data_IF_446795431440
#
_entry.id   IF_446795431440
#
_cell.length_a   1.000
_cell.length_b   1.000
_cell.length_c   1.000
_cell.angle_alpha   90.00
_cell.angle_beta   90.00
_cell.angle_gamma   90.00
#
_symmetry.space_group_name_H-M   'P 1'
#
loop_
_entity.id
_entity.type
_entity.pdbx_description
1 polymer ?
#
# COMPACT_ATOMS: atom_id res chain seq x y z
N UNK A 1 0.83 22.28 -27.05
CA UNK A 1 0.95 21.41 -25.52
C UNK A 1 1.76 20.32 -25.43
N UNK A 2 3.16 20.12 -24.66
CA UNK A 2 3.68 18.52 -24.85
C UNK A 2 3.60 18.33 -23.51
N UNK A 3 3.92 16.96 -22.64
CA UNK A 3 4.24 16.70 -21.60
C UNK A 3 5.51 16.27 -21.18
N UNK A 4 6.54 16.18 -20.59
CA UNK A 4 7.61 15.97 -20.52
C UNK A 4 8.11 15.21 -19.04
N UNK A 5 8.03 14.11 -18.58
CA UNK A 5 8.23 13.17 -17.56
C UNK A 5 9.58 12.64 -17.41
N UNK A 6 9.77 12.59 -16.23
CA UNK A 6 10.86 11.58 -15.66
C UNK A 6 10.87 11.19 -14.10
N UNK A 7 11.17 9.99 -14.28
CA UNK A 7 11.64 9.54 -13.11
C UNK A 7 13.05 9.99 -12.24
N UNK A 8 12.99 11.15 -12.24
CA UNK A 8 13.79 12.38 -11.27
C UNK A 8 15.16 10.76 -10.62
N UNK A 9 14.58 10.95 -9.35
CA UNK A 9 15.23 10.13 -8.52
C UNK A 9 14.37 8.30 -8.23
N UNK A 10 14.73 7.60 -7.45
CA UNK A 10 14.51 5.94 -7.62
C UNK A 10 15.37 5.14 -6.41
N UNK A 11 14.82 4.26 -5.81
CA UNK A 11 15.58 3.34 -4.47
C UNK A 11 17.01 2.89 -5.18
N UNK A 12 18.28 2.53 -4.87
CA UNK A 12 19.14 1.43 -5.09
C UNK A 12 18.69 0.95 -5.62
N UNK A 13 18.99 -0.06 -6.57
CA UNK A 13 18.68 -1.25 -7.23
C UNK A 13 17.24 -1.66 -7.93
N UNK A 14 16.76 0.03 -7.92
CA UNK A 14 15.74 -0.28 -8.88
C UNK A 14 15.43 -0.17 -10.53
N UNK A 15 15.26 -0.92 -11.08
CA UNK A 15 14.73 -0.56 -12.65
C UNK A 15 13.42 -0.27 -12.86
N UNK A 16 12.46 0.25 -12.30
CA UNK A 16 11.23 1.19 -12.41
C UNK A 16 11.78 2.23 -13.76
N UNK A 17 11.05 2.06 -14.46
CA UNK A 17 10.25 3.27 -15.53
C UNK A 17 9.40 3.60 -15.85
N UNK A 18 8.82 5.02 -16.11
CA UNK A 18 8.21 5.63 -17.08
C UNK A 18 7.14 4.50 -18.15
N UNK A 19 5.78 4.02 -17.52
CA UNK A 19 5.31 3.69 -19.42
C UNK A 19 5.21 4.80 -20.54
N UNK A 20 5.22 5.84 -20.39
CA UNK A 20 5.67 7.05 -21.33
C UNK A 20 6.06 7.93 -20.68
N UNK A 21 7.42 8.96 -21.26
CA UNK A 21 7.47 10.03 -21.31
C UNK A 21 6.55 11.16 -21.45
N UNK A 22 5.51 11.03 -21.84
CA UNK A 22 5.01 12.27 -23.28
C UNK A 22 4.10 11.45 -22.35
N UNK A 23 3.18 11.13 -21.99
CA UNK A 23 1.78 10.83 -22.17
C UNK A 23 0.76 11.82 -21.14
N UNK A 24 -0.12 12.12 -21.06
CA UNK A 24 -0.76 12.81 -20.05
C UNK A 24 -0.96 12.09 -18.34
N UNK A 25 -1.08 10.81 -18.80
CA UNK A 25 -1.23 9.81 -17.51
C UNK A 25 -0.17 8.98 -18.04
N UNK A 26 1.07 9.44 -17.62
CA UNK A 26 2.11 7.80 -17.45
C UNK A 26 2.12 7.04 -16.39
N UNK A 27 2.55 5.71 -16.09
CA UNK A 27 2.32 5.01 -14.95
C UNK A 27 3.79 4.52 -14.46
N UNK A 28 3.87 4.00 -13.57
CA UNK A 28 4.90 3.21 -13.05
C UNK A 28 4.66 2.35 -11.93
N UNK A 29 5.47 0.76 -11.83
CA UNK A 29 5.68 0.08 -10.80
C UNK A 29 6.57 0.43 -10.05
N UNK A 30 6.32 0.93 -9.12
CA UNK A 30 7.51 0.58 -7.84
C UNK A 30 7.67 -0.88 -7.85
N UNK A 31 9.25 -0.94 -7.94
CA UNK A 31 10.02 -2.61 -8.20
C UNK A 31 10.70 -2.80 -6.45
N UNK A 32 11.52 -1.58 -6.17
CA UNK A 32 11.73 -1.66 -4.63
C UNK A 32 10.91 -0.90 -3.83
N UNK A 33 11.28 -0.77 -2.55
CA UNK A 33 11.06 -0.35 -1.57
C UNK A 33 11.49 0.77 -1.59
N UNK A 34 11.07 2.25 -1.17
CA UNK A 34 11.82 3.36 -0.74
C UNK A 34 10.90 4.29 -1.75
N UNK A 35 12.06 5.47 -1.70
CA UNK A 35 11.26 7.33 -2.26
C UNK A 35 11.68 7.29 -3.71
N UNK A 36 10.28 7.24 -4.65
CA UNK A 36 10.27 7.92 -6.26
C UNK A 36 10.46 8.68 -6.50
N UNK A 37 10.90 9.96 -7.04
CA UNK A 37 10.63 11.14 -6.90
C UNK A 37 10.52 11.46 -8.50
N UNK A 38 9.10 11.82 -8.72
CA UNK A 38 8.79 11.79 -10.08
C UNK A 38 9.08 13.17 -10.68
N UNK A 39 9.17 13.99 -11.73
CA UNK A 39 8.93 15.09 -12.19
C UNK A 39 8.09 15.36 -13.45
N UNK A 40 7.49 16.26 -13.76
CA UNK A 40 7.17 16.61 -15.08
C UNK A 40 7.45 18.30 -15.23
N UNK A 41 7.36 18.26 -16.62
CA UNK A 41 7.41 19.94 -17.39
C UNK A 41 6.18 19.56 -18.24
N UNK A 42 5.77 20.84 -18.63
CA UNK A 42 4.77 20.81 -19.64
C UNK A 42 5.23 21.98 -20.40
N UNK A 43 5.13 21.93 -21.65
CA UNK A 43 5.61 22.80 -22.43
C UNK A 43 4.66 23.42 -23.35
N UNK A 44 4.17 24.45 -23.68
CA UNK A 44 2.84 25.00 -24.32
C UNK A 44 2.80 25.51 -25.95
N UNK A 45 4.20 25.05 -26.54
CA UNK A 45 4.54 25.63 -27.89
C UNK A 45 5.43 26.53 -27.67
N UNK A 46 6.02 27.16 -26.96
CA UNK A 46 7.03 28.12 -26.66
C UNK A 46 8.24 27.44 -25.66
N UNK A 47 7.85 27.52 -24.28
CA UNK A 47 8.72 27.24 -23.70
C UNK A 47 8.45 26.01 -22.66
N UNK A 48 9.08 25.12 -21.77
CA UNK A 48 8.90 24.53 -20.58
C UNK A 48 9.08 25.27 -19.51
N UNK A 49 7.74 24.79 -18.96
CA UNK A 49 7.59 25.08 -17.63
C UNK A 49 8.50 24.47 -16.59
N UNK A 50 8.61 25.06 -15.38
CA UNK A 50 9.36 25.11 -14.04
C UNK A 50 8.87 23.40 -13.67
N UNK A 51 9.92 22.76 -13.49
CA UNK A 51 9.59 21.12 -13.07
C UNK A 51 8.60 21.47 -11.75
N UNK A 52 7.86 20.53 -11.83
CA UNK A 52 6.73 20.14 -10.30
C UNK A 52 7.44 18.85 -10.34
N UNK A 53 7.31 18.32 -8.96
CA UNK A 53 8.13 16.84 -8.48
C UNK A 53 6.84 16.29 -7.24
N UNK A 54 6.53 15.18 -7.55
CA UNK A 54 5.65 14.45 -6.57
C UNK A 54 6.86 13.07 -5.84
N UNK A 55 6.82 13.14 -4.81
CA UNK A 55 7.54 11.94 -3.88
C UNK A 55 6.63 10.64 -3.78
N UNK A 56 6.87 10.08 -4.37
CA UNK A 56 6.02 8.58 -4.21
C UNK A 56 7.17 7.50 -3.29
N UNK A 57 6.65 6.95 -2.06
CA UNK A 57 6.83 5.73 -1.13
C UNK A 57 6.73 4.56 -1.43
N UNK A 58 7.22 4.10 -2.01
CA UNK A 58 6.57 2.81 -1.85
C UNK A 58 7.40 2.09 -0.83
N UNK A 59 6.10 1.07 -0.20
CA UNK A 59 6.17 0.19 0.96
C UNK A 59 6.53 -1.56 0.55
N UNK A 60 7.16 -1.87 1.38
CA UNK A 60 6.94 -3.44 1.53
C UNK A 60 5.76 -4.21 2.25
N UNK A 61 5.40 -5.57 1.65
CA UNK A 61 4.60 -5.93 2.44
C UNK A 61 3.84 -5.71 3.52
N UNK A 62 5.15 -6.31 4.06
CA UNK A 62 5.60 -6.28 5.91
C UNK A 62 5.38 -4.74 6.73
N UNK A 63 5.60 -3.60 6.07
CA UNK A 63 5.80 -2.37 5.89
C UNK A 63 4.22 -1.88 5.89
N UNK A 64 3.67 -2.14 4.77
CA UNK A 64 2.21 -1.82 4.49
C UNK A 64 1.12 -2.70 6.04
N UNK A 65 1.71 -3.82 6.55
CA UNK A 65 0.97 -4.53 7.30
C UNK A 65 1.46 -3.59 8.73
N UNK A 66 2.49 -3.46 9.06
CA UNK A 66 2.57 -2.68 10.76
C UNK A 66 1.76 -1.85 10.39
N UNK A 67 1.54 -1.02 9.58
CA UNK A 67 1.01 0.49 9.78
C UNK A 67 -0.41 0.13 9.72
N UNK A 68 -1.10 -1.01 9.09
CA UNK A 68 -2.60 -1.79 9.60
C UNK A 68 -2.66 -1.97 11.09
N UNK A 69 -1.79 -2.52 11.61
CA UNK A 69 -1.43 -2.27 13.04
C UNK A 69 -1.42 -1.26 13.70
N UNK A 70 -0.76 0.08 13.30
CA UNK A 70 -1.14 1.06 14.07
C UNK A 70 -2.56 1.87 14.06
N UNK A 71 -3.24 1.04 12.77
CA UNK A 71 -4.68 2.12 12.57
C UNK A 71 -5.57 1.03 13.42
N UNK A 72 -4.97 -0.26 13.53
CA UNK A 72 -6.09 -0.94 14.62
C UNK A 72 -5.57 -0.45 16.19
N UNK A 73 -4.34 -0.06 16.51
CA UNK A 73 -4.60 0.30 17.92
C UNK A 73 -5.04 1.89 17.89
N UNK A 74 -5.07 2.55 17.29
CA UNK A 74 -5.69 3.78 17.10
C UNK A 74 -7.19 3.45 17.37
N UNK A 75 -7.95 2.46 16.74
CA UNK A 75 -9.46 2.48 16.64
C UNK A 75 -10.03 1.61 18.28
N UNK A 76 -8.47 0.74 18.82
CA UNK A 76 -9.19 0.66 20.00
C UNK A 76 -8.50 1.90 21.41
N UNK A 77 -7.88 2.72 20.85
CA UNK A 77 -6.81 4.07 21.76
C UNK A 77 -8.82 4.70 21.72
N UNK A 78 -9.08 4.86 20.55
CA UNK A 78 -11.12 5.19 20.33
C UNK A 78 -11.60 4.52 20.63
N UNK A 79 -11.59 3.19 21.25
CA UNK A 79 -12.92 2.54 22.15
C UNK A 79 -13.65 1.96 21.06
N UNK A 80 -13.50 2.04 19.73
CA UNK A 80 -14.22 1.55 18.61
C UNK A 80 -13.77 0.35 18.20
N UNK A 81 -13.14 -0.42 18.94
CA UNK A 81 -12.78 -1.75 19.08
C UNK A 81 -12.67 -2.17 20.58
N UNK A 82 -13.16 -3.46 21.09
CA UNK A 82 -12.40 -3.80 22.34
C UNK A 82 -11.15 -4.58 22.40
N UNK A 83 -10.59 -4.62 23.45
CA UNK A 83 -9.01 -5.55 23.53
C UNK A 83 -9.08 -6.64 23.16
N UNK A 84 -10.31 -7.07 23.11
CA UNK A 84 -10.48 -8.90 22.40
C UNK A 84 -10.04 -8.45 21.19
N UNK A 85 -10.96 -8.03 19.99
CA UNK A 85 -11.15 -7.94 19.06
C UNK A 85 -9.73 -7.18 18.22
N UNK A 86 -9.73 -6.34 18.29
CA UNK A 86 -8.54 -5.30 18.19
C UNK A 86 -6.73 -6.60 18.79
N UNK A 87 -6.84 -7.07 19.43
CA UNK A 87 -5.38 -7.82 19.82
C UNK A 87 -5.86 -9.31 18.62
N UNK A 88 -6.51 -9.89 18.56
CA UNK A 88 -7.07 -11.06 17.69
C UNK A 88 -6.84 -10.63 16.31
N UNK A 89 -7.09 -9.08 15.56
CA UNK A 89 -6.68 -8.64 14.42
C UNK A 89 -5.05 -8.58 14.16
N UNK A 90 -5.03 -7.70 15.61
CA UNK A 90 -3.35 -7.67 15.47
C UNK A 90 -2.39 -8.78 15.28
N UNK A 91 -2.74 -9.94 15.91
CA UNK A 91 -1.96 -11.14 16.30
C UNK A 91 -2.14 -11.98 14.77
N UNK A 92 -3.03 -11.61 13.59
CA UNK A 92 -3.23 -12.11 12.26
C UNK A 92 -2.22 -11.52 11.61
N UNK A 93 -2.08 -10.19 11.59
CA UNK A 93 -1.11 -9.19 10.87
C UNK A 93 0.34 -9.89 11.08
N UNK A 94 0.58 -10.00 12.60
CA UNK A 94 2.05 -10.26 13.33
C UNK A 94 2.43 -11.12 12.59
N UNK A 95 1.20 -12.40 12.60
CA UNK A 95 1.60 -13.88 11.82
C UNK A 95 1.51 -13.78 10.67
N UNK A 96 0.97 -13.26 9.86
CA UNK A 96 1.46 -13.06 8.79
C UNK A 96 2.53 -12.09 8.06
N UNK A 97 3.20 -11.07 8.87
CA UNK A 97 4.23 -10.26 8.67
C UNK A 97 5.38 -11.27 8.80
N UNK A 98 5.79 -12.17 10.38
CA UNK A 98 6.29 -13.22 10.39
C UNK A 98 6.48 -14.65 9.57
N UNK A 99 5.44 -14.62 8.55
CA UNK A 99 5.33 -15.64 7.08
C UNK A 99 6.22 -14.97 5.95
N UNK A 100 5.99 -13.59 6.13
CA UNK A 100 6.69 -12.71 4.85
C UNK A 100 8.52 -12.81 4.56
N UNK A 101 8.73 -12.62 6.24
CA UNK A 101 9.94 -12.94 6.58
C UNK A 101 10.69 -14.08 6.28
N UNK A 102 9.77 -15.26 6.36
CA UNK A 102 10.51 -16.42 6.27
C UNK A 102 10.28 -17.17 4.76
N UNK A 103 9.68 -16.32 3.46
CA UNK A 103 9.29 -16.22 2.61
C UNK A 103 8.61 -17.38 2.26
N UNK A 104 7.31 -17.27 3.15
CA UNK A 104 5.79 -17.99 3.47
C UNK A 104 5.01 -17.47 2.74
N UNK A 105 4.57 -16.81 1.72
CA UNK A 105 4.43 -16.34 0.89
C UNK A 105 2.53 -16.51 0.91
N UNK A 106 2.38 -18.00 0.54
CA UNK A 106 1.32 -18.57 0.07
C UNK A 106 0.59 -18.71 1.66
N UNK A 107 1.51 -18.91 2.98
CA UNK A 107 0.52 -18.50 3.91
C UNK A 107 0.58 -17.59 4.78
N UNK A 108 1.12 -16.92 4.36
CA UNK A 108 0.81 -15.12 4.73
C UNK A 108 -0.39 -14.78 4.15
N UNK A 109 -0.79 -15.12 2.63
CA UNK A 109 -1.99 -14.87 1.84
C UNK A 109 -3.35 -15.16 2.75
N UNK A 110 -3.10 -16.27 3.21
CA UNK A 110 -4.41 -17.02 4.14
C UNK A 110 -4.54 -16.27 5.48
N UNK A 111 -4.05 -16.13 5.96
CA UNK A 111 -3.38 -15.09 7.39
C UNK A 111 -4.43 -13.58 7.01
N UNK A 112 -3.82 -12.91 5.66
CA UNK A 112 -4.27 -11.76 5.30
C UNK A 112 -5.63 -11.79 4.23
N UNK A 113 -6.01 -13.09 4.37
CA UNK A 113 -7.75 -13.11 3.81
C UNK A 113 -8.53 -13.46 5.18
N UNK A 114 -7.67 -14.21 6.21
CA UNK A 114 -8.81 -14.11 7.68
C UNK A 114 -8.59 -13.49 8.50
N UNK A 115 -7.52 -12.14 8.21
CA UNK A 115 -7.60 -10.77 8.52
C UNK A 115 -9.38 -9.90 7.79
N UNK A 116 -9.12 -10.23 6.39
CA UNK A 116 -10.20 -9.18 6.00
C UNK A 116 -11.73 -10.25 6.24
N UNK A 117 -11.61 -10.94 6.30
CA UNK A 117 -13.02 -11.85 6.79
C UNK A 117 -13.30 -11.30 8.19
N UNK A 118 -12.18 -11.63 9.39
CA UNK A 118 -12.39 -10.61 10.82
C UNK A 118 -13.35 -9.66 11.02
N UNK A 119 -12.60 -8.64 9.73
CA UNK A 119 -13.07 -6.91 9.87
C UNK A 119 -14.44 -7.00 9.16
N UNK A 120 -14.87 -7.99 8.15
CA UNK A 120 -15.98 -7.71 7.36
C UNK A 120 -17.09 -8.47 8.64
N UNK A 121 -16.80 -9.37 9.30
CA UNK A 121 -17.78 -9.67 10.26
C UNK A 121 -17.71 -8.81 11.54
N UNK A 122 -16.88 -8.13 11.94
CA UNK A 122 -16.79 -6.93 12.77
C UNK A 122 -17.85 -6.09 12.01
N UNK A 123 -18.02 -5.53 11.09
CA UNK A 123 -18.83 -4.83 10.18
C UNK A 123 -20.12 -5.39 10.17
N UNK A 124 -20.56 -6.41 9.66
CA UNK A 124 -21.43 -7.24 9.82
C UNK A 124 -22.11 -7.21 11.13
N UNK A 125 -21.61 -7.26 12.24
CA UNK A 125 -22.36 -7.48 13.43
C UNK A 125 -22.49 -6.23 14.18
N UNK A 126 -21.92 -5.25 13.54
CA UNK A 126 -22.35 -3.75 13.85
C UNK A 126 -21.21 -3.07 15.15
N UNK A 127 -20.59 -4.00 15.40
CA UNK A 127 -19.22 -3.68 15.83
C UNK A 127 -18.50 -2.68 15.12
N UNK A 128 -17.73 -2.67 14.24
CA UNK A 128 -17.24 -1.48 13.91
C UNK A 128 -18.28 -0.75 12.72
N UNK A 129 -17.87 0.32 11.98
CA UNK A 129 -18.17 0.89 11.07
C UNK A 129 -17.88 0.76 10.02
N UNK A 130 -18.64 0.42 8.83
CA UNK A 130 -17.97 0.18 7.34
C UNK A 130 -16.78 1.70 7.08
N UNK A 131 -16.98 2.96 7.63
CA UNK A 131 -16.24 3.91 7.64
C UNK A 131 -14.95 3.69 8.47
N UNK A 132 -14.50 2.59 9.45
CA UNK A 132 -13.66 2.44 10.04
C UNK A 132 -12.92 1.16 9.64
N UNK A 133 -14.09 -0.24 9.14
CA UNK A 133 -13.39 -0.94 8.95
C UNK A 133 -12.66 -1.04 7.54
N UNK A 134 -13.40 -0.09 6.32
CA UNK A 134 -13.13 -0.71 4.97
C UNK A 134 -11.93 0.09 4.53
N UNK A 135 -10.94 0.92 5.62
CA UNK A 135 -10.06 1.48 5.46
C UNK A 135 -9.24 0.01 5.30
N UNK A 136 -9.20 -0.28 6.18
CA UNK A 136 -8.21 -1.76 7.23
C UNK A 136 -8.24 -2.80 6.17
N UNK A 137 -9.52 -3.06 5.13
CA UNK A 137 -9.94 -4.09 4.40
C UNK A 137 -8.65 -4.05 3.56
N UNK A 138 -9.17 -2.52 2.39
CA UNK A 138 -8.36 -1.74 0.78
C UNK A 138 -7.19 -2.05 1.42
N UNK A 139 -6.23 -1.73 2.49
CA UNK A 139 -5.29 -1.26 2.84
C UNK A 139 -4.52 -2.96 2.87
N UNK A 140 -5.58 -4.09 3.21
CA UNK A 140 -4.55 -6.04 3.58
C UNK A 140 -5.30 -5.79 2.03
N UNK A 141 -6.08 -6.12 1.29
CA UNK A 141 -6.50 -6.01 -0.15
C UNK A 141 -5.32 -5.64 -1.03
N UNK A 142 -4.77 -4.25 -0.61
CA UNK A 142 -3.52 -4.16 -1.97
C UNK A 142 -1.96 -4.96 -1.47
N UNK A 143 -1.98 -5.66 -0.30
CA UNK A 143 -0.81 -6.15 0.45
C UNK A 143 -1.52 -7.47 -0.78
N UNK A 144 -2.30 -8.05 -0.50
CA UNK A 144 -2.66 -9.90 -1.08
C UNK A 144 -2.59 -9.25 -2.16
N UNK A 145 -3.09 -8.63 -2.89
CA UNK A 145 -2.76 -7.99 -4.61
C UNK A 145 -1.05 -8.14 -4.87
N UNK A 146 -0.33 -7.41 -4.44
CA UNK A 146 1.06 -7.49 -4.89
C UNK A 146 1.53 -8.46 -4.45
N UNK A 147 1.46 -9.57 -3.21
CA UNK A 147 1.54 -10.95 -3.01
C UNK A 147 1.93 -11.74 -4.10
N UNK A 148 0.34 -11.66 -4.77
CA UNK A 148 -0.07 -12.23 -5.51
C UNK A 148 0.54 -12.50 -6.80
N UNK A 149 0.88 -11.09 -7.52
CA UNK A 149 1.25 -10.58 -8.52
C UNK A 149 2.73 -11.32 -8.76
N UNK A 150 3.26 -11.44 -7.71
CA UNK A 150 4.79 -11.76 -7.59
C UNK A 150 4.65 -13.60 -7.74
N UNK A 151 3.69 -14.23 -7.37
CA UNK A 151 3.53 -15.92 -7.27
C UNK A 151 2.97 -16.26 -9.01
N UNK A 152 2.73 -15.26 -9.93
CA UNK A 152 2.15 -15.74 -11.30
C UNK A 152 3.83 -16.20 -12.07
#
# INVERSE_FOLDING_TARGET
>A
MTYSWSLFSKPGGSFSTLTSTTAVNPSFSPDVAGEYVVELKVNDGTDDSDPAQVTITAQTAQQAAQDVIGNIETLLADALLSAGQGNSLIKKLESAIKKLDKEQKKVALNMLNAFINHVNSLIDEGVLTSADGNPLISAIQDIVDSLSAGLA
#
